data_IF_312384515423
#
_entry.id   IF_312384515423
#
_cell.length_a   1.000
_cell.length_b   1.000
_cell.length_c   1.000
_cell.angle_alpha   90.00
_cell.angle_beta   90.00
_cell.angle_gamma   90.00
#
_symmetry.space_group_name_H-M   'P 1'
#
loop_
_entity.id
_entity.type
_entity.pdbx_description
1 polymer ?
#
# COMPACT_ATOMS: atom_id res chain seq x y z
N UNK A 1 29.80 15.39 -38.98
CA UNK A 1 30.56 14.26 -39.73
C UNK A 1 30.91 13.06 -39.75
N UNK A 2 30.37 12.39 -40.42
CA UNK A 2 30.26 10.66 -40.81
C UNK A 2 30.89 10.28 -38.93
N UNK A 3 29.66 9.13 -38.58
CA UNK A 3 30.66 8.02 -37.93
C UNK A 3 30.28 6.68 -38.59
N UNK A 4 31.07 6.31 -38.94
CA UNK A 4 31.11 4.77 -39.82
C UNK A 4 32.00 3.47 -38.91
N UNK A 5 31.62 2.30 -39.43
CA UNK A 5 32.17 0.71 -39.48
C UNK A 5 32.33 0.66 -37.82
N UNK A 6 32.81 -0.51 -37.22
CA UNK A 6 32.39 -1.74 -38.12
C UNK A 6 32.79 -3.05 -37.08
N UNK A 7 32.32 -4.43 -37.16
CA UNK A 7 32.32 -5.03 -36.17
C UNK A 7 33.13 -6.20 -36.20
N UNK A 8 33.05 -7.26 -35.94
CA UNK A 8 33.53 -8.78 -35.96
C UNK A 8 34.91 -9.31 -35.70
N UNK A 9 34.61 -10.79 -35.08
CA UNK A 9 35.88 -11.60 -34.89
C UNK A 9 36.58 -11.44 -33.56
N UNK A 10 36.92 -12.88 -32.80
CA UNK A 10 36.43 -14.54 -33.34
C UNK A 10 36.87 -15.21 -31.56
N UNK A 11 36.50 -15.83 -30.97
CA UNK A 11 35.91 -17.05 -30.83
C UNK A 11 36.85 -18.09 -30.35
N UNK A 12 36.44 -19.43 -29.57
CA UNK A 12 37.18 -20.41 -29.68
C UNK A 12 37.10 -21.00 -28.07
N UNK A 13 36.91 -21.72 -27.08
CA UNK A 13 36.48 -23.21 -27.33
C UNK A 13 35.65 -23.91 -26.20
N UNK A 14 34.57 -24.69 -26.59
CA UNK A 14 34.55 -26.17 -26.99
C UNK A 14 35.17 -27.20 -25.71
N UNK A 15 34.19 -27.87 -25.54
CA UNK A 15 33.83 -29.61 -24.50
C UNK A 15 33.04 -29.43 -23.73
N UNK A 16 31.93 -29.92 -24.23
CA UNK A 16 31.38 -31.53 -25.02
C UNK A 16 31.20 -32.71 -23.95
N UNK A 17 30.14 -33.40 -23.91
CA UNK A 17 29.61 -34.34 -23.49
C UNK A 17 27.94 -33.97 -22.89
N UNK A 18 27.26 -34.59 -24.09
CA UNK A 18 26.52 -36.32 -23.78
C UNK A 18 25.50 -36.15 -22.89
N UNK A 19 24.40 -37.01 -23.04
CA UNK A 19 23.67 -37.64 -23.80
C UNK A 19 22.28 -37.62 -23.57
N UNK A 20 21.29 -36.89 -24.55
CA UNK A 20 20.07 -37.94 -25.75
C UNK A 20 19.36 -39.12 -24.46
N UNK A 21 18.39 -38.98 -24.71
CA UNK A 21 16.93 -38.94 -25.80
C UNK A 21 16.07 -38.45 -25.14
N UNK A 22 14.46 -38.19 -25.50
CA UNK A 22 14.05 -37.83 -26.88
C UNK A 22 12.66 -38.91 -27.63
N UNK A 23 11.96 -38.73 -27.53
CA UNK A 23 11.06 -39.49 -27.99
C UNK A 23 9.51 -38.39 -28.64
N UNK A 24 9.21 -38.50 -29.64
CA UNK A 24 8.08 -37.41 -30.39
C UNK A 24 7.35 -38.00 -31.57
N UNK A 25 5.97 -38.27 -31.44
CA UNK A 25 4.94 -38.19 -32.72
C UNK A 25 3.99 -39.55 -32.81
N UNK A 26 2.99 -39.50 -32.55
CA UNK A 26 1.74 -40.36 -33.49
C UNK A 26 1.70 -40.76 -34.71
N UNK A 27 1.22 -41.99 -35.69
CA UNK A 27 -0.17 -41.83 -35.67
C UNK A 27 -0.86 -42.77 -35.66
N UNK A 28 -2.08 -43.12 -35.57
CA UNK A 28 -3.13 -44.78 -36.24
C UNK A 28 -3.25 -44.83 -37.33
N UNK A 29 -4.19 -45.70 -38.13
CA UNK A 29 -5.39 -45.84 -37.76
C UNK A 29 -5.23 -47.38 -38.01
N UNK A 30 -6.22 -48.58 -37.74
CA UNK A 30 -7.05 -49.72 -38.28
C UNK A 30 -6.90 -50.68 -38.59
N UNK A 31 -7.27 -52.41 -38.38
CA UNK A 31 -9.12 -52.70 -38.67
C UNK A 31 -8.94 -54.15 -38.31
N UNK A 32 -9.93 -54.60 -37.25
CA UNK A 32 -10.68 -55.45 -37.25
C UNK A 32 -9.62 -57.14 -36.91
N UNK A 33 -10.17 -57.97 -36.83
CA UNK A 33 -12.47 -58.82 -36.40
C UNK A 33 -11.99 -59.52 -35.24
N UNK A 34 -13.53 -59.46 -35.17
CA UNK A 34 -14.41 -60.30 -35.02
C UNK A 34 -14.06 -61.45 -33.24
N UNK A 35 -14.79 -61.23 -32.63
CA UNK A 35 -14.95 -63.06 -31.22
C UNK A 35 -16.77 -62.70 -30.82
N UNK A 36 -17.17 -63.87 -30.60
CA UNK A 36 -18.54 -64.02 -30.47
C UNK A 36 -18.60 -64.69 -29.02
N UNK A 37 -20.20 -64.63 -28.16
CA UNK A 37 -20.75 -65.21 -27.29
C UNK A 37 -22.04 -64.44 -26.98
N UNK A 38 -22.89 -65.51 -26.16
CA UNK A 38 -24.36 -65.09 -25.96
C UNK A 38 -24.64 -64.64 -24.69
N UNK A 39 -25.52 -63.83 -24.74
CA UNK A 39 -26.72 -63.98 -23.36
C UNK A 39 -26.44 -63.72 -22.52
N UNK A 40 -27.64 -63.08 -21.38
CA UNK A 40 -28.06 -63.58 -20.18
C UNK A 40 -26.70 -62.85 -19.33
N UNK A 41 -27.15 -61.19 -18.61
CA UNK A 41 -27.80 -61.13 -17.12
C UNK A 41 -28.08 -59.64 -17.87
N UNK A 42 -29.36 -59.59 -16.91
CA UNK A 42 -29.47 -58.15 -16.83
C UNK A 42 -29.11 -57.54 -15.47
N UNK A 43 -28.29 -56.55 -15.84
CA UNK A 43 -26.98 -55.46 -14.27
C UNK A 43 -28.03 -55.08 -13.85
N UNK A 44 -28.61 -55.05 -12.40
CA UNK A 44 -28.93 -54.24 -11.36
C UNK A 44 -28.44 -52.70 -11.03
N UNK A 45 -28.76 -51.91 -11.52
CA UNK A 45 -28.36 -50.53 -11.25
C UNK A 45 -28.55 -49.94 -10.12
N UNK A 46 -26.86 -50.20 -9.35
CA UNK A 46 -26.67 -49.69 -7.80
C UNK A 46 -26.63 -48.38 -8.49
N UNK A 47 -28.03 -47.19 -8.15
CA UNK A 47 -27.36 -45.97 -7.94
C UNK A 47 -26.01 -45.14 -7.11
N UNK A 48 -25.29 -45.49 -7.32
CA UNK A 48 -24.13 -44.82 -6.24
C UNK A 48 -24.76 -43.33 -6.72
N UNK A 49 -25.10 -42.64 -5.44
CA UNK A 49 -25.52 -41.33 -5.04
C UNK A 49 -24.39 -40.39 -4.77
N UNK A 50 -23.77 -40.23 -5.81
CA UNK A 50 -22.97 -38.97 -5.69
C UNK A 50 -23.64 -37.50 -4.94
N UNK A 51 -23.58 -37.55 -3.43
CA UNK A 51 -23.60 -36.16 -3.27
C UNK A 51 -22.70 -35.22 -4.21
N UNK A 52 -23.19 -34.07 -4.66
CA UNK A 52 -22.52 -32.88 -5.37
C UNK A 52 -22.39 -32.65 -3.91
N UNK A 53 -20.90 -31.78 -3.48
CA UNK A 53 -20.76 -31.18 -2.12
C UNK A 53 -21.36 -29.56 -2.79
N UNK A 54 -22.04 -29.45 -1.31
CA UNK A 54 -22.66 -28.32 -1.11
C UNK A 54 -22.17 -27.35 -1.63
N UNK A 55 -22.70 -26.30 -2.19
CA UNK A 55 -22.03 -24.76 -2.57
C UNK A 55 -21.79 -24.03 -1.38
N UNK A 56 -20.06 -23.89 -1.35
CA UNK A 56 -19.21 -23.58 -0.37
C UNK A 56 -20.47 -21.99 -0.54
N UNK A 57 -20.80 -21.13 0.87
CA UNK A 57 -22.01 -20.18 1.06
C UNK A 57 -21.07 -19.46 0.45
N UNK A 58 -21.36 -18.32 -0.46
CA UNK A 58 -21.15 -17.18 -0.69
C UNK A 58 -21.04 -16.25 0.61
N UNK A 59 -19.53 -15.79 0.89
CA UNK A 59 -19.18 -14.75 1.70
C UNK A 59 -20.64 -13.54 1.61
N UNK A 60 -21.27 -13.04 3.21
CA UNK A 60 -22.07 -12.27 3.02
C UNK A 60 -21.19 -10.72 2.84
N UNK A 61 -22.50 -9.74 1.79
CA UNK A 61 -21.63 -8.61 1.24
C UNK A 61 -21.43 -7.81 2.47
N UNK A 62 -19.97 -6.88 2.39
CA UNK A 62 -19.80 -6.00 3.04
C UNK A 62 -20.26 -5.14 3.46
N UNK A 63 -20.88 -4.38 4.37
CA UNK A 63 -21.69 -3.07 3.65
C UNK A 63 -21.37 -2.23 4.65
N UNK A 64 -20.42 -1.51 5.58
CA UNK A 64 -19.98 -0.67 6.21
C UNK A 64 -18.38 -1.35 6.83
N UNK A 65 -17.63 0.44 7.15
CA UNK A 65 -16.48 0.26 7.42
C UNK A 65 -15.94 -1.19 8.85
N UNK A 66 -16.83 -1.01 9.72
CA UNK A 66 -16.83 -2.07 10.57
C UNK A 66 -16.39 -3.33 10.20
N UNK A 67 -17.39 -4.00 9.33
CA UNK A 67 -17.16 -5.19 8.66
C UNK A 67 -15.76 -5.27 6.96
N UNK A 68 -15.62 -4.35 6.80
CA UNK A 68 -14.40 -4.36 5.92
C UNK A 68 -13.19 -4.20 6.92
N UNK A 69 -13.10 -3.38 8.03
CA UNK A 69 -11.93 -3.39 8.97
C UNK A 69 -11.19 -5.05 9.42
N UNK A 70 -12.68 -5.59 9.95
CA UNK A 70 -12.44 -7.10 10.72
C UNK A 70 -12.04 -7.72 9.12
N UNK A 71 -12.39 -7.62 7.90
CA UNK A 71 -12.28 -8.45 6.69
C UNK A 71 -10.92 -8.06 5.69
N UNK A 72 -10.21 -6.56 6.22
CA UNK A 72 -9.60 -6.18 5.35
C UNK A 72 -8.50 -7.75 5.24
N UNK A 73 -7.36 -7.56 4.01
CA UNK A 73 -6.18 -8.55 4.22
C UNK A 73 -5.29 -8.34 5.33
N UNK A 74 -5.25 -7.37 5.75
CA UNK A 74 -3.87 -7.11 7.09
C UNK A 74 -5.16 -7.66 8.23
N UNK A 75 -6.28 -8.12 8.50
CA UNK A 75 -6.56 -7.74 9.96
C UNK A 75 -6.45 -8.69 11.09
N UNK A 76 -5.70 -10.07 10.21
CA UNK A 76 -5.30 -11.02 10.92
C UNK A 76 -4.02 -10.78 12.02
N UNK A 77 -3.09 -9.55 10.77
CA UNK A 77 -1.52 -9.46 11.45
C UNK A 77 -1.47 -8.17 12.11
N UNK A 78 -2.40 -7.73 12.66
CA UNK A 78 -2.18 -5.76 12.84
C UNK A 78 -3.34 -5.78 14.26
N UNK A 79 -2.61 -5.00 15.44
CA UNK A 79 -3.12 -4.88 16.22
C UNK A 79 -4.28 -3.93 16.46
N UNK A 80 -4.29 -2.72 15.31
CA UNK A 80 -4.61 -1.76 15.21
C UNK A 80 -4.56 -1.09 13.38
N UNK A 81 -5.89 -0.73 12.95
CA UNK A 81 -5.76 -0.26 11.84
C UNK A 81 -6.25 1.30 11.76
N UNK A 82 -5.90 2.34 10.80
CA UNK A 82 -6.35 3.12 10.67
C UNK A 82 -7.17 3.09 9.01
N UNK A 83 -8.47 3.74 8.91
CA UNK A 83 -8.90 3.94 7.60
C UNK A 83 -9.42 5.14 6.85
N UNK A 84 -8.66 5.28 5.64
CA UNK A 84 -9.26 6.92 5.46
C UNK A 84 -9.80 6.54 3.99
N UNK A 85 -11.31 7.03 4.10
CA UNK A 85 -11.51 7.10 2.79
C UNK A 85 -12.59 8.74 2.28
N UNK A 86 -11.76 8.83 0.96
CA UNK A 86 -12.20 10.13 0.72
C UNK A 86 -13.75 10.00 0.36
N UNK A 87 -14.25 11.53 0.72
CA UNK A 87 -16.11 12.20 0.68
C UNK A 87 -15.76 12.49 -1.01
N UNK A 88 -16.44 12.11 -1.73
CA UNK A 88 -16.98 11.90 -3.40
C UNK A 88 -15.70 12.49 -4.22
N UNK A 89 -15.48 14.04 -4.78
CA UNK A 89 -14.10 14.24 -5.67
C UNK A 89 -13.45 15.18 -4.82
N UNK A 90 -14.02 15.61 -3.51
CA UNK A 90 -13.04 16.85 -2.88
C UNK A 90 -11.70 16.21 -2.26
N UNK A 91 -11.37 17.20 -1.12
CA UNK A 91 -10.30 17.20 -0.56
C UNK A 91 -10.57 16.88 0.94
N UNK A 92 -11.94 16.29 1.22
CA UNK A 92 -12.64 15.24 2.33
C UNK A 92 -12.39 13.97 2.76
N UNK A 93 -11.89 13.40 3.76
CA UNK A 93 -11.85 11.82 4.04
C UNK A 93 -12.71 11.90 5.19
N UNK A 94 -13.11 10.46 5.36
CA UNK A 94 -13.54 9.83 6.59
C UNK A 94 -12.30 9.32 7.35
N UNK A 95 -11.91 9.42 8.40
CA UNK A 95 -10.66 8.75 9.55
C UNK A 95 -11.36 8.24 10.13
N UNK A 96 -10.74 6.27 10.36
CA UNK A 96 -11.37 6.07 11.38
C UNK A 96 -10.47 5.05 11.59
N UNK A 97 -10.26 5.20 13.27
CA UNK A 97 -9.34 4.42 13.82
C UNK A 97 -9.81 3.39 14.93
N UNK A 98 -9.04 1.99 14.28
CA UNK A 98 -9.77 0.71 14.95
C UNK A 98 -8.53 0.11 16.12
N UNK A 99 -8.82 -0.57 17.08
CA UNK A 99 -8.43 -1.35 17.63
C UNK A 99 -8.65 -2.84 17.94
N UNK A 100 -8.11 -4.10 17.79
CA UNK A 100 -8.37 -4.68 17.90
C UNK A 100 -8.93 -5.14 19.66
N UNK A 101 -9.50 -6.19 20.11
CA UNK A 101 -9.82 -6.73 21.12
C UNK A 101 -10.28 -8.48 20.80
N UNK A 102 -9.35 -9.13 21.09
CA UNK A 102 -9.78 -10.21 20.91
C UNK A 102 -9.44 -10.49 19.44
N UNK A 103 -10.55 -11.34 18.70
CA UNK A 103 -10.40 -11.20 17.40
C UNK A 103 -11.36 -10.57 16.36
N UNK A 104 -11.62 -9.18 17.30
CA UNK A 104 -12.77 -8.34 16.32
C UNK A 104 -11.66 -6.89 16.54
N UNK A 105 -11.81 -5.57 15.40
CA UNK A 105 -11.47 -4.67 15.28
C UNK A 105 -12.97 -3.83 16.43
N UNK A 106 -12.79 -2.95 17.00
CA UNK A 106 -13.56 -2.16 17.54
C UNK A 106 -13.04 -0.53 16.88
N UNK A 107 -13.97 0.03 17.09
CA UNK A 107 -13.96 1.31 16.61
C UNK A 107 -12.89 2.13 18.06
N UNK A 108 -12.38 2.98 17.74
CA UNK A 108 -12.33 3.87 18.76
C UNK A 108 -12.39 5.16 18.92
N UNK A 109 -12.19 5.56 17.40
CA UNK A 109 -12.64 6.93 16.92
C UNK A 109 -12.94 7.07 15.67
N UNK A 110 -14.16 8.18 15.12
CA UNK A 110 -13.40 8.44 13.83
C UNK A 110 -13.86 9.85 13.94
N UNK A 111 -13.39 10.55 12.69
CA UNK A 111 -12.97 12.14 12.34
C UNK A 111 -13.33 12.38 11.07
N UNK A 112 -14.11 13.73 10.42
CA UNK A 112 -13.64 14.19 9.40
C UNK A 112 -12.21 14.77 9.27
N UNK A 113 -11.38 14.61 8.19
CA UNK A 113 -10.14 14.66 7.85
C UNK A 113 -9.89 15.04 6.67
N UNK A 114 -8.95 15.58 6.08
CA UNK A 114 -8.58 16.38 4.73
C UNK A 114 -7.22 15.53 4.00
N UNK A 115 -7.39 15.40 2.48
CA UNK A 115 -6.42 14.61 1.68
C UNK A 115 -5.77 15.52 0.60
N UNK A 116 -5.29 15.36 0.16
CA UNK A 116 -4.41 15.98 -1.37
C UNK A 116 -6.00 16.75 -1.77
N UNK A 117 -5.21 17.98 -2.33
CA UNK A 117 -6.26 18.76 -2.96
C UNK A 117 -6.97 18.20 -4.55
N UNK A 118 -6.23 17.24 -4.96
CA UNK A 118 -6.95 16.39 -6.08
C UNK A 118 -7.42 15.44 -5.59
N UNK A 119 -7.19 15.15 -4.39
CA UNK A 119 -8.27 13.80 -4.06
C UNK A 119 -7.11 12.31 -3.46
N UNK A 120 -7.58 11.64 -3.77
CA UNK A 120 -6.71 10.17 -3.71
C UNK A 120 -6.53 9.81 -5.19
N UNK A 121 -4.93 9.36 -5.29
CA UNK A 121 -4.86 8.23 -6.16
C UNK A 121 -4.71 7.02 -6.20
N UNK A 122 -5.09 6.76 -7.44
CA UNK A 122 -4.75 5.27 -7.66
C UNK A 122 -3.07 5.13 -7.65
N UNK A 123 -2.44 3.75 -7.41
CA UNK A 123 -0.98 3.71 -7.80
C UNK A 123 -0.71 4.02 -8.52
N UNK A 124 -1.06 3.61 -10.03
CA UNK A 124 -0.30 4.05 -10.93
C UNK A 124 -0.69 6.03 -11.30
N UNK A 125 -1.46 6.04 -10.91
CA UNK A 125 -1.47 7.43 -11.51
C UNK A 125 -0.95 8.62 -10.32
N UNK A 126 -0.18 7.81 -9.27
CA UNK A 126 0.47 9.07 -8.18
C UNK A 126 1.53 9.46 -8.45
N UNK A 127 2.09 10.57 -8.48
CA UNK A 127 3.19 10.91 -8.98
C UNK A 127 3.49 12.12 -8.15
N UNK A 128 4.90 12.84 -8.21
CA UNK A 128 5.61 13.98 -7.33
C UNK A 128 4.92 15.04 -8.13
N UNK A 129 4.04 15.94 -7.07
CA UNK A 129 3.17 17.21 -7.23
C UNK A 129 2.05 17.10 -8.26
N UNK A 130 1.19 16.17 -7.55
CA UNK A 130 0.18 15.18 -8.58
C UNK A 130 -1.18 15.98 -7.31
N UNK A 131 -0.49 17.05 -6.12
CA UNK A 131 -1.29 17.32 -5.37
C UNK A 131 -2.14 16.05 -4.40
N UNK A 132 -2.07 14.95 -5.09
CA UNK A 132 -3.01 13.55 -4.77
C UNK A 132 -2.27 12.64 -3.34
N UNK A 133 -2.90 11.98 -2.39
CA UNK A 133 -2.54 11.19 -1.34
C UNK A 133 -2.48 9.94 -1.90
N UNK A 134 -1.87 8.92 -1.73
CA UNK A 134 -1.28 7.62 -2.36
C UNK A 134 -2.39 6.83 -1.94
N UNK A 135 -3.47 5.86 -2.93
CA UNK A 135 -4.12 5.26 -2.51
C UNK A 135 -3.54 3.68 -1.76
N UNK A 136 -4.00 2.78 -0.98
CA UNK A 136 -3.37 1.21 -0.74
C UNK A 136 -2.60 1.16 1.21
N UNK A 137 -2.26 0.47 0.50
CA UNK A 137 -2.00 0.01 2.61
C UNK A 137 -0.64 0.07 2.79
N UNK A 138 -0.45 0.74 4.24
CA UNK A 138 0.52 1.08 4.49
C UNK A 138 1.56 0.90 5.95
N UNK A 139 2.53 0.97 6.61
CA UNK A 139 2.23 1.05 7.53
C UNK A 139 3.16 2.48 8.17
N UNK A 140 3.32 3.04 9.30
CA UNK A 140 4.11 4.28 9.66
C UNK A 140 5.79 4.19 10.06
N UNK A 141 6.52 4.81 9.63
CA UNK A 141 7.92 4.84 9.72
C UNK A 141 7.84 5.63 11.36
N UNK A 142 8.60 6.97 11.20
CA UNK A 142 9.18 7.84 12.46
C UNK A 142 7.86 8.77 12.68
N UNK A 143 7.42 8.57 13.99
CA UNK A 143 6.61 9.43 14.68
C UNK A 143 7.60 10.99 15.26
N UNK A 144 6.68 12.00 15.31
CA UNK A 144 7.94 13.42 14.79
C UNK A 144 6.91 14.44 15.02
N UNK A 145 7.63 15.85 15.32
CA UNK A 145 6.82 16.98 14.92
C UNK A 145 7.30 18.23 16.05
N UNK A 146 6.58 19.40 16.09
CA UNK A 146 7.27 20.86 16.63
C UNK A 146 6.89 20.51 18.25
N UNK A 147 5.84 20.02 18.78
CA UNK A 147 5.64 19.98 19.97
C UNK A 147 6.16 18.41 20.26
N UNK A 148 6.29 18.73 21.98
CA UNK A 148 6.76 17.23 22.49
C UNK A 148 5.43 16.47 22.53
N UNK A 149 5.68 15.15 22.54
CA UNK A 149 4.56 14.09 22.44
C UNK A 149 4.05 13.82 24.18
N UNK A 150 5.09 14.42 24.67
CA UNK A 150 5.57 13.61 25.97
C UNK A 150 5.32 12.38 26.55
N UNK A 151 5.56 11.19 25.34
CA UNK A 151 5.73 9.99 25.14
C UNK A 151 4.67 9.04 25.60
N UNK A 152 3.53 9.82 24.11
CA UNK A 152 2.13 9.12 23.53
C UNK A 152 2.61 8.05 22.75
N UNK A 153 2.98 8.25 21.90
CA UNK A 153 3.88 7.69 20.42
C UNK A 153 4.22 6.22 21.14
N UNK A 154 3.96 4.88 21.21
CA UNK A 154 4.32 3.92 21.52
C UNK A 154 5.53 3.28 20.01
N UNK A 155 6.10 3.91 19.24
CA UNK A 155 6.64 3.81 17.82
C UNK A 155 7.67 4.66 18.08
N UNK A 156 7.72 5.14 18.87
CA UNK A 156 8.94 6.63 19.62
C UNK A 156 8.59 7.73 18.66
N UNK A 157 9.32 8.80 19.49
CA UNK A 157 8.89 9.93 18.90
C UNK A 157 10.07 11.36 18.90
N UNK A 158 10.32 11.84 17.57
CA UNK A 158 10.99 12.82 17.47
C UNK A 158 10.72 14.46 17.40
N UNK A 159 11.49 15.08 18.59
CA UNK A 159 11.20 16.70 18.81
C UNK A 159 12.00 17.10 17.35
N UNK A 160 11.00 18.27 16.52
CA UNK A 160 11.64 18.31 15.55
C UNK A 160 12.75 19.82 15.87
N UNK A 161 13.64 19.90 15.52
CA UNK A 161 14.89 21.04 15.70
C UNK A 161 14.68 22.28 14.62
N UNK A 162 15.56 23.18 14.64
CA UNK A 162 16.02 23.96 13.31
C UNK A 162 16.90 23.53 12.39
N UNK A 163 17.48 22.76 12.05
CA UNK A 163 18.43 21.59 11.36
C UNK A 163 17.83 20.49 10.56
N UNK A 164 16.55 20.04 10.76
CA UNK A 164 15.42 18.96 10.44
C UNK A 164 14.52 19.41 9.10
N UNK A 165 15.33 19.05 7.80
CA UNK A 165 14.38 18.78 6.61
C UNK A 165 14.01 17.61 6.01
N UNK A 166 13.01 17.68 5.32
CA UNK A 166 12.48 16.32 4.50
C UNK A 166 13.22 16.51 3.13
N UNK A 167 13.58 15.43 2.40
CA UNK A 167 14.64 16.05 1.01
C UNK A 167 12.74 15.99 0.29
N UNK A 168 12.50 16.46 -0.66
CA UNK A 168 11.31 15.86 -1.71
C UNK A 168 11.73 16.23 -2.97
N UNK A 169 13.07 16.35 -3.55
CA UNK A 169 13.63 16.65 -4.41
C UNK A 169 14.29 15.07 -5.59
N UNK A 170 13.26 14.95 -6.41
CA UNK A 170 13.27 13.85 -6.96
C UNK A 170 14.73 13.81 -8.16
N UNK A 171 15.55 14.46 -8.12
CA UNK A 171 17.04 14.24 -8.58
C UNK A 171 17.78 13.50 -7.56
N UNK A 172 17.30 14.09 -5.91
CA UNK A 172 18.38 14.16 -5.04
C UNK A 172 18.57 12.37 -4.71
N UNK A 173 19.75 11.94 -4.40
CA UNK A 173 20.15 10.39 -3.77
C UNK A 173 19.14 9.98 -2.15
N UNK A 174 19.38 11.24 -1.37
CA UNK A 174 18.28 11.07 -0.62
C UNK A 174 16.86 11.53 -0.48
N UNK A 175 16.46 11.41 -1.69
CA UNK A 175 14.93 11.97 -1.71
C UNK A 175 13.93 10.65 -1.18
N UNK A 176 13.06 11.47 -0.88
CA UNK A 176 12.26 10.97 0.28
C UNK A 176 12.63 10.71 1.41
N UNK A 177 13.29 11.40 1.90
CA UNK A 177 13.91 10.45 3.24
C UNK A 177 14.32 11.97 3.95
N UNK A 178 14.46 11.95 5.60
CA UNK A 178 14.88 12.68 6.57
C UNK A 178 16.12 13.06 6.47
N UNK A 179 16.68 14.11 6.28
CA UNK A 179 18.10 14.78 6.22
C UNK A 179 18.45 16.07 7.46
N UNK A 180 19.29 16.06 7.94
CA UNK A 180 19.99 17.21 8.77
C UNK A 180 20.51 18.30 7.75
N UNK A 181 20.32 19.47 8.11
CA UNK A 181 20.59 20.73 7.38
C UNK A 181 22.50 20.33 6.94
N UNK A 182 23.00 20.17 7.58
CA UNK A 182 24.70 19.81 7.04
C UNK A 182 24.84 18.76 5.89
N UNK A 183 23.61 18.20 5.89
CA UNK A 183 24.00 17.42 4.70
C UNK A 183 23.10 18.10 3.32
N UNK A 184 22.43 18.83 3.29
CA UNK A 184 21.62 19.33 2.20
C UNK A 184 22.92 20.12 1.16
N UNK A 185 22.47 19.76 -0.13
CA UNK A 185 23.65 19.89 -1.03
C UNK A 185 23.90 21.76 -1.70
N UNK A 186 24.81 21.95 -1.97
CA UNK A 186 25.53 23.19 -2.52
C UNK A 186 24.80 24.52 -2.92
N UNK A 187 24.00 23.37 -3.92
CA UNK A 187 23.10 24.06 -4.77
C UNK A 187 21.39 23.89 -4.43
N UNK A 188 21.06 24.33 -2.76
CA UNK A 188 20.17 23.74 -1.88
C UNK A 188 19.14 24.76 -2.81
N UNK A 189 17.63 24.37 -2.87
CA UNK A 189 16.40 24.87 -3.16
C UNK A 189 15.08 24.75 -2.79
N UNK A 190 14.96 25.82 -1.30
CA UNK A 190 14.17 25.22 -0.60
C UNK A 190 12.58 25.24 -0.91
N UNK A 191 12.26 24.85 -1.65
CA UNK A 191 11.21 24.59 -3.22
C UNK A 191 11.06 22.83 -2.85
N UNK A 192 12.32 22.66 -2.56
CA UNK A 192 12.07 21.21 -2.99
C UNK A 192 12.61 20.46 -1.76
N UNK A 193 12.98 20.68 -0.62
CA UNK A 193 13.64 20.40 0.93
C UNK A 193 12.27 21.12 1.57
N UNK A 194 11.79 20.15 2.35
CA UNK A 194 10.33 20.39 3.29
C UNK A 194 11.08 20.61 4.65
N UNK A 195 11.23 22.12 5.07
CA UNK A 195 12.23 22.55 6.23
C UNK A 195 10.92 22.40 7.25
N UNK A 196 10.91 21.04 8.17
CA UNK A 196 9.85 20.57 9.23
C UNK A 196 9.72 22.00 10.15
N UNK A 197 10.44 22.39 10.78
CA UNK A 197 10.13 23.56 12.02
C UNK A 197 8.84 24.86 11.41
N UNK A 198 9.23 25.08 9.72
CA UNK A 198 8.82 25.74 9.78
C UNK A 198 7.06 25.79 9.75
N UNK A 199 6.73 24.36 9.71
CA UNK A 199 5.22 23.99 9.58
C UNK A 199 4.25 24.51 10.62
N UNK A 200 4.41 25.29 11.74
CA UNK A 200 3.74 25.60 12.93
C UNK A 200 2.14 25.39 12.67
N UNK A 201 1.86 24.89 13.52
CA UNK A 201 0.36 23.64 14.03
C UNK A 201 0.22 22.66 12.54
N UNK A 202 0.38 22.79 11.60
CA UNK A 202 0.89 21.36 10.47
C UNK A 202 1.19 20.53 10.83
N UNK A 203 2.30 20.90 11.23
CA UNK A 203 3.48 19.55 12.07
C UNK A 203 3.88 20.05 13.67
N UNK A 204 2.65 20.47 14.18
CA UNK A 204 2.61 20.00 15.67
C UNK A 204 2.70 18.67 16.20
N UNK A 205 1.95 17.89 15.69
CA UNK A 205 2.20 15.80 15.47
C UNK A 205 2.14 15.63 13.93
N UNK A 206 3.24 14.73 13.99
CA UNK A 206 3.31 14.30 12.53
C UNK A 206 3.59 12.68 12.96
N UNK A 207 3.33 11.43 11.92
CA UNK A 207 3.55 10.41 12.00
C UNK A 207 3.92 10.23 9.82
N UNK A 208 5.11 9.65 9.44
CA UNK A 208 5.23 9.28 8.51
C UNK A 208 4.67 8.05 7.69
N UNK A 209 4.01 8.48 6.76
CA UNK A 209 2.93 7.50 6.07
C UNK A 209 4.70 6.40 5.04
N UNK A 210 5.01 5.53 5.39
CA UNK A 210 5.93 4.91 4.27
C UNK A 210 5.31 4.05 2.96
N UNK A 211 5.00 5.48 2.33
CA UNK A 211 4.38 5.36 0.95
C UNK A 211 6.01 5.66 0.14
N UNK A 212 6.44 5.28 -0.88
CA UNK A 212 7.72 5.25 -1.57
C UNK A 212 8.88 5.06 -0.78
N UNK A 213 9.14 4.15 0.19
CA UNK A 213 10.40 4.34 1.38
C UNK A 213 10.96 2.70 0.36
N UNK A 214 10.84 1.57 0.20
CA UNK A 214 11.54 0.95 -0.45
C UNK A 214 10.75 -0.08 -1.11
N UNK A 215 11.50 -0.45 -2.08
CA UNK A 215 12.67 0.73 -2.83
C UNK A 215 12.09 2.11 -2.94
N UNK A 216 12.58 2.98 -3.03
CA UNK A 216 12.49 4.74 -3.12
C UNK A 216 12.59 4.91 -4.68
N UNK A 217 11.61 5.08 -5.39
CA UNK A 217 11.39 5.62 -6.70
C UNK A 217 11.11 6.69 -6.90
N UNK A 218 12.04 7.18 -7.79
CA UNK A 218 12.24 9.05 -7.62
C UNK A 218 10.87 9.21 -8.51
N UNK A 219 10.59 10.30 -8.70
CA UNK A 219 9.72 11.15 -9.13
C UNK A 219 8.08 10.37 -8.68
N UNK A 220 7.55 9.68 -7.77
CA UNK A 220 7.12 8.92 -7.42
C UNK A 220 5.76 9.75 -6.36
N UNK A 221 6.61 10.94 -5.86
CA UNK A 221 5.94 11.37 -5.00
C UNK A 221 6.38 11.21 -3.13
N UNK A 222 6.55 12.17 -2.52
CA UNK A 222 7.57 12.09 -1.03
C UNK A 222 6.74 12.62 -0.26
N UNK A 223 7.02 13.16 1.31
CA UNK A 223 6.93 13.35 2.29
C UNK A 223 5.17 13.38 2.66
N UNK A 224 5.03 12.12 2.47
CA UNK A 224 3.48 11.35 2.38
C UNK A 224 3.25 11.61 4.30
N UNK A 225 2.96 12.51 4.61
CA UNK A 225 2.40 11.98 6.21
C UNK A 225 1.23 12.10 6.92
N UNK A 226 0.77 11.41 7.52
CA UNK A 226 -0.34 11.56 8.67
C UNK A 226 -0.44 13.19 9.88
N UNK A 227 -0.83 14.38 9.71
CA UNK A 227 -0.40 14.96 10.73
C UNK A 227 -1.55 16.23 11.18
N UNK A 228 -1.33 17.21 11.93
CA UNK A 228 -2.38 18.10 12.27
C UNK A 228 -3.16 19.02 11.37
N UNK A 229 -4.63 19.19 10.85
CA UNK A 229 -4.99 20.20 10.53
C UNK A 229 -4.80 21.40 11.50
N UNK A 230 -4.37 22.50 10.41
CA UNK A 230 -3.93 23.88 11.09
C UNK A 230 -5.44 24.92 11.07
N UNK A 231 -5.87 25.49 12.28
CA UNK A 231 -6.70 26.42 12.09
C UNK A 231 -6.37 27.44 11.11
N UNK A 232 -7.37 28.15 10.22
CA UNK A 232 -7.39 28.55 8.81
C UNK A 232 -6.04 28.60 8.03
N UNK A 233 -5.85 27.20 8.13
CA UNK A 233 -5.28 26.77 7.04
C UNK A 233 -5.97 27.01 5.53
N UNK A 234 -5.61 26.37 4.63
CA UNK A 234 -6.51 25.64 3.50
C UNK A 234 -7.51 24.49 3.60
N UNK A 235 -8.04 24.04 3.17
CA UNK A 235 -9.21 23.05 3.20
C UNK A 235 -8.89 21.47 2.55
N UNK A 236 -7.43 21.71 2.10
CA UNK A 236 -6.79 20.61 1.73
C UNK A 236 -5.39 20.41 1.64
N UNK A 237 -4.51 19.24 1.65
CA UNK A 237 -2.81 18.78 1.99
C UNK A 237 -2.49 18.87 0.15
N UNK A 238 -0.91 19.01 0.45
CA UNK A 238 -0.35 18.69 -0.59
C UNK A 238 -0.63 17.07 -0.99
N UNK A 239 -0.87 16.03 -0.16
CA UNK A 239 -0.86 14.97 -0.77
C UNK A 239 -0.53 13.77 0.93
N UNK A 240 -0.73 14.64 1.87
CA UNK A 240 -0.75 14.22 3.27
C UNK A 240 -2.37 13.77 3.74
N UNK A 241 -2.42 13.05 4.72
CA UNK A 241 -3.68 13.13 5.43
C UNK A 241 -3.56 14.15 6.36
N UNK A 242 -4.29 14.83 6.80
CA UNK A 242 -4.61 15.85 7.84
C UNK A 242 -5.85 15.46 8.64
N UNK A 243 -5.76 15.33 10.26
CA UNK A 243 -6.40 15.43 10.93
C UNK A 243 -6.58 16.41 12.29
N UNK A 244 -7.99 16.52 13.00
CA UNK A 244 -8.12 17.64 13.85
C UNK A 244 -6.86 17.15 15.07
N UNK A 245 -6.42 17.96 15.76
CA UNK A 245 -5.03 18.21 16.55
C UNK A 245 -5.11 16.98 17.66
N UNK A 246 -6.54 17.42 18.49
CA UNK A 246 -6.97 16.02 19.23
C UNK A 246 -7.42 14.59 18.98
N UNK A 247 -7.68 14.35 17.92
CA UNK A 247 -7.77 13.57 17.01
C UNK A 247 -5.82 12.47 16.60
N UNK A 248 -4.88 13.83 16.11
CA UNK A 248 -3.89 13.51 16.09
C UNK A 248 -3.13 12.58 17.24
N UNK A 249 -2.99 13.29 18.45
CA UNK A 249 -3.10 13.01 20.18
C UNK A 249 -3.51 11.63 20.01
N UNK A 250 -4.79 11.07 19.72
CA UNK A 250 -5.36 9.78 20.09
C UNK A 250 -5.03 9.01 19.05
N UNK A 251 -4.69 9.50 18.09
CA UNK A 251 -3.94 8.36 16.80
C UNK A 251 -2.62 8.30 17.00
N UNK A 252 -1.46 8.82 17.58
CA UNK A 252 -0.44 8.55 17.76
C UNK A 252 -0.25 7.70 19.38
N UNK A 253 -1.37 7.90 19.90
CA UNK A 253 -1.50 6.84 20.87
C UNK A 253 -1.59 5.28 20.26
N UNK A 254 -2.03 5.32 19.34
CA UNK A 254 -2.42 4.29 18.68
C UNK A 254 -1.32 3.30 18.00
N UNK A 255 -0.14 4.31 17.20
CA UNK A 255 1.35 3.77 16.31
C UNK A 255 1.78 3.29 16.57
N UNK A 256 1.74 1.77 16.59
CA UNK A 256 2.83 0.61 17.05
C UNK A 256 3.31 0.48 15.63
N UNK A 257 4.26 -0.88 15.78
CA UNK A 257 5.34 -1.11 14.43
C UNK A 257 4.42 -2.12 13.65
N UNK A 258 3.53 -2.69 14.26
CA UNK A 258 2.10 -3.39 13.25
C UNK A 258 1.08 -2.39 13.32
N UNK A 259 0.87 -1.13 13.49
CA UNK A 259 -0.21 -0.36 12.66
C UNK A 259 -0.47 0.16 11.43
N UNK A 260 -1.49 -0.15 10.70
CA UNK A 260 -1.60 -0.21 9.53
C UNK A 260 -2.24 0.77 8.91
N UNK A 261 -2.55 1.86 8.14
CA UNK A 261 -3.44 2.67 7.51
C UNK A 261 -3.74 2.48 5.76
N UNK A 262 -4.76 2.00 5.96
CA UNK A 262 -5.85 1.87 4.60
C UNK A 262 -5.99 3.10 3.74
N UNK A 263 -5.59 3.74 2.86
CA UNK A 263 -6.30 4.88 2.13
C UNK A 263 -7.27 4.09 0.59
N UNK A 264 -7.94 4.61 0.96
CA UNK A 264 -9.01 4.29 -0.30
C UNK A 264 -9.88 5.53 -0.55
N UNK A 265 -9.73 5.49 -2.61
CA UNK A 265 -10.43 6.71 -2.97
C UNK A 265 -12.19 6.57 -2.82
N UNK A 266 -12.47 5.69 -2.61
CA UNK A 266 -14.50 5.03 -1.99
C UNK A 266 -14.17 4.18 -1.59
N UNK A 267 -15.67 3.37 -1.05
CA UNK A 267 -16.19 2.74 -0.42
C UNK A 267 -15.75 1.68 -0.97
N UNK A 268 -16.05 1.42 -2.19
CA UNK A 268 -15.58 0.30 -3.46
C UNK A 268 -14.56 -0.22 -3.37
N UNK A 269 -13.62 0.98 -3.35
CA UNK A 269 -11.99 1.03 -3.53
C UNK A 269 -11.68 0.12 -2.05
N UNK A 270 -12.21 0.60 -1.13
CA UNK A 270 -11.40 -0.39 0.46
C UNK A 270 -11.92 -1.91 0.50
N UNK A 271 -13.16 -2.09 -0.40
CA UNK A 271 -13.55 -3.37 -0.90
C UNK A 271 -12.53 -4.18 -1.29
N UNK A 272 -11.69 -3.90 -2.16
CA UNK A 272 -10.54 -4.57 -3.07
C UNK A 272 -9.78 -4.59 -2.29
N UNK A 273 -9.88 -4.22 -0.45
CA UNK A 273 -8.29 -4.74 0.08
C UNK A 273 -9.21 -5.60 1.12
N UNK A 274 -10.44 -6.59 0.97
CA UNK A 274 -11.27 -7.08 1.73
C UNK A 274 -11.05 -8.86 1.31
N UNK A 275 -11.03 -9.51 2.43
CA UNK A 275 -11.02 -10.91 1.61
C UNK A 275 -12.15 -11.27 2.16
#
# INVERSE_FOLDING_TARGET
MKILCASIILAGILLAGCVNNGVKLTPSPQTTPRSTMQATDTPKVTEYITQSPSPTPTPEPVTNVYQAANRLVVSEKVSHVFIVIQRGNGPECDFYAFKKQGNEFVEVFNTVGLVGKNGIAAKEEKHEGDYRTPAGIYIFGRCFGIKDDNGIAPLGYTVVGEDDYWDSNPESDTYNQWIMKKDLPANFDKTKYEHLISKKGTYNYVASINYNVDPIIKGKGSAIFLHCIREGSMQYTGGCIAIPEDRMLDALSMIYSDTYIVIASSFDDLLAHVR
#
